data_IF_663452279775
#
_entry.id   IF_663452279775
#
_cell.length_a   1.000
_cell.length_b   1.000
_cell.length_c   1.000
_cell.angle_alpha   90.00
_cell.angle_beta   90.00
_cell.angle_gamma   90.00
#
_symmetry.space_group_name_H-M   'P 1'
#
loop_
_entity.id
_entity.type
_entity.pdbx_description
1 polymer ?
#
# COMPACT_ATOMS: atom_id res chain seq x y z
N UNK A 1 -1.53 -24.74 -33.22
CA UNK A 1 -3.13 -24.41 -33.54
C UNK A 1 -3.24 -24.07 -31.88
N UNK A 2 -3.39 -22.35 -31.78
CA UNK A 2 -4.13 -22.17 -30.30
C UNK A 2 -5.37 -22.48 -30.30
N UNK A 3 -6.48 -23.38 -30.22
CA UNK A 3 -8.10 -23.16 -30.14
C UNK A 3 -8.38 -22.69 -29.22
N UNK A 4 -7.91 -21.68 -28.44
CA UNK A 4 -8.81 -20.79 -27.88
C UNK A 4 -8.76 -19.15 -27.97
N UNK A 5 -10.34 -18.84 -28.63
CA UNK A 5 -10.65 -17.89 -28.16
C UNK A 5 -10.45 -16.86 -27.59
N UNK A 6 -9.76 -15.46 -28.32
CA UNK A 6 -8.21 -14.96 -27.48
C UNK A 6 -10.05 -13.97 -27.00
N UNK A 7 -9.97 -14.22 -25.56
CA UNK A 7 -10.68 -12.90 -24.49
C UNK A 7 -10.13 -11.42 -24.70
N UNK A 8 -11.54 -11.06 -25.31
CA UNK A 8 -11.14 -9.62 -25.74
C UNK A 8 -10.69 -8.68 -23.72
N UNK A 9 -9.33 -8.11 -24.40
CA UNK A 9 -8.58 -7.48 -22.90
C UNK A 9 -9.27 -6.84 -21.97
N UNK A 10 -10.58 -6.28 -22.19
CA UNK A 10 -11.04 -5.96 -21.07
C UNK A 10 -11.71 -6.55 -20.15
N UNK A 11 -12.28 -8.05 -20.43
CA UNK A 11 -12.36 -8.79 -19.48
C UNK A 11 -11.61 -9.79 -18.61
N UNK A 12 -10.04 -9.62 -19.86
CA UNK A 12 -9.00 -10.06 -19.19
C UNK A 12 -8.41 -9.54 -18.23
N UNK A 13 -8.12 -8.35 -17.90
CA UNK A 13 -8.05 -7.01 -17.07
C UNK A 13 -8.74 -6.74 -15.81
N UNK A 14 -10.22 -7.25 -15.88
CA UNK A 14 -11.14 -7.24 -15.31
C UNK A 14 -11.18 -8.60 -14.33
N UNK A 15 -11.03 -9.32 -15.11
CA UNK A 15 -10.65 -10.80 -14.09
C UNK A 15 -9.46 -10.74 -13.27
N UNK A 16 -8.37 -9.98 -13.52
CA UNK A 16 -7.11 -9.64 -12.87
C UNK A 16 -6.76 -8.96 -11.88
N UNK A 17 -7.94 -8.17 -12.18
CA UNK A 17 -8.31 -6.59 -11.22
C UNK A 17 -9.16 -7.61 -10.12
N UNK A 18 -9.80 -8.26 -10.26
CA UNK A 18 -11.09 -8.92 -9.12
C UNK A 18 -10.00 -9.62 -8.57
N UNK A 19 -8.75 -10.49 -9.24
CA UNK A 19 -7.69 -11.65 -8.61
C UNK A 19 -7.02 -10.47 -7.46
N UNK A 20 -6.34 -9.59 -8.14
CA UNK A 20 -5.27 -8.69 -7.54
C UNK A 20 -5.95 -8.25 -5.92
N UNK A 21 -7.26 -7.70 -6.18
CA UNK A 21 -7.86 -7.71 -4.95
C UNK A 21 -8.86 -8.08 -4.49
N UNK A 22 -8.87 -9.43 -4.45
CA UNK A 22 -9.87 -10.23 -4.06
C UNK A 22 -9.70 -10.73 -2.21
N UNK A 23 -10.38 -10.47 -2.02
CA UNK A 23 -10.34 -10.96 -0.47
C UNK A 23 -10.81 -12.33 -0.27
N UNK A 24 -10.82 -12.37 1.53
CA UNK A 24 -11.64 -13.43 1.96
C UNK A 24 -10.34 -14.65 2.17
N UNK A 25 -11.00 -16.43 2.34
CA UNK A 25 -10.07 -17.21 2.33
C UNK A 25 -9.28 -17.80 1.42
N UNK A 26 -8.37 -18.19 1.10
CA UNK A 26 -7.74 -18.99 0.04
C UNK A 26 -8.66 -20.06 -0.26
N UNK A 27 -8.53 -19.96 -1.99
CA UNK A 27 -9.15 -22.14 -2.15
C UNK A 27 -8.08 -22.93 -2.49
N UNK A 28 -7.94 -23.04 -0.92
CA UNK A 28 -6.29 -24.26 -0.56
C UNK A 28 -6.12 -25.13 -1.63
N UNK A 29 -7.81 -26.16 -1.84
CA UNK A 29 -6.91 -27.16 -3.36
C UNK A 29 -6.46 -26.53 -4.68
N UNK A 30 -7.28 -25.08 -4.92
CA UNK A 30 -6.71 -25.13 -6.02
C UNK A 30 -5.44 -24.23 -6.16
N UNK A 31 -4.77 -23.84 -5.03
CA UNK A 31 -3.52 -23.16 -4.92
C UNK A 31 -2.63 -24.08 -4.86
N UNK A 32 -3.06 -25.26 -4.11
CA UNK A 32 -2.01 -26.56 -4.11
C UNK A 32 -1.62 -27.01 -5.06
N UNK A 33 -2.97 -27.28 -6.11
CA UNK A 33 -3.19 -27.80 -7.58
C UNK A 33 -2.11 -26.70 -8.72
N UNK A 34 -1.99 -25.22 -8.04
CA UNK A 34 -1.57 -24.72 -9.25
C UNK A 34 -0.36 -24.85 -8.73
N UNK A 35 0.26 -25.12 -7.38
CA UNK A 35 1.65 -24.69 -6.60
C UNK A 35 2.36 -26.23 -7.75
N UNK A 36 1.63 -27.70 -7.31
CA UNK A 36 2.18 -28.88 -8.13
C UNK A 36 2.66 -28.21 -9.63
N UNK A 37 1.28 -27.89 -10.15
CA UNK A 37 1.88 -27.46 -11.93
C UNK A 37 2.96 -26.81 -11.90
N UNK A 38 3.20 -25.61 -11.02
CA UNK A 38 4.57 -24.96 -11.17
C UNK A 38 5.64 -25.72 -11.05
N UNK A 39 5.94 -26.27 -10.40
CA UNK A 39 7.46 -27.30 -10.20
C UNK A 39 6.97 -28.06 -10.95
N UNK A 40 6.14 -28.75 -11.40
CA UNK A 40 5.94 -29.84 -12.68
C UNK A 40 6.56 -29.40 -13.52
N UNK A 41 6.08 -28.03 -14.18
CA UNK A 41 6.72 -26.99 -15.24
C UNK A 41 7.76 -26.60 -15.03
N UNK A 42 8.29 -26.60 -14.03
CA UNK A 42 10.07 -26.08 -13.56
C UNK A 42 10.89 -27.86 -14.34
N UNK A 43 9.88 -28.89 -14.16
CA UNK A 43 10.64 -30.15 -14.25
C UNK A 43 11.44 -30.59 -12.39
N UNK A 44 10.92 -30.03 -11.44
CA UNK A 44 10.61 -30.24 -10.07
C UNK A 44 9.66 -31.87 -9.42
N UNK A 45 9.94 -32.10 -8.85
CA UNK A 45 8.59 -32.89 -8.03
C UNK A 45 7.84 -32.31 -7.53
N UNK A 46 6.59 -32.20 -7.11
CA UNK A 46 5.67 -31.75 -6.53
C UNK A 46 6.47 -31.40 -5.06
N UNK A 47 5.62 -30.41 -4.38
CA UNK A 47 5.73 -30.41 -2.71
C UNK A 47 5.21 -31.29 -1.78
N UNK A 48 6.24 -32.35 -1.19
CA UNK A 48 5.60 -33.25 -0.15
C UNK A 48 4.44 -32.86 1.01
N UNK A 49 4.88 -31.43 1.21
CA UNK A 49 3.93 -30.87 2.15
C UNK A 49 3.55 -29.48 2.05
N UNK A 50 2.43 -28.27 2.29
CA UNK A 50 2.11 -27.65 1.79
C UNK A 50 1.36 -26.93 3.17
N UNK A 51 2.17 -25.99 3.44
CA UNK A 51 2.57 -25.14 5.05
C UNK A 51 1.23 -23.85 4.84
N UNK A 52 0.51 -23.88 5.46
CA UNK A 52 -0.96 -22.59 5.42
C UNK A 52 -0.28 -21.75 6.24
N UNK A 53 -0.13 -20.18 5.72
CA UNK A 53 -0.11 -19.09 7.09
C UNK A 53 -0.93 -18.54 6.63
N UNK A 54 -1.80 -17.57 7.94
CA UNK A 54 -2.67 -16.44 7.85
C UNK A 54 -2.00 -15.15 7.11
N UNK A 55 -0.82 -14.91 6.66
CA UNK A 55 -0.42 -13.45 6.03
C UNK A 55 0.99 -13.70 5.79
N UNK A 56 0.96 -13.04 5.20
CA UNK A 56 2.26 -12.98 4.04
C UNK A 56 3.82 -12.48 5.37
N UNK A 57 3.21 -12.12 6.13
CA UNK A 57 4.28 -11.80 7.31
C UNK A 57 4.74 -12.88 8.26
N UNK A 58 3.90 -13.23 8.19
CA UNK A 58 3.69 -15.01 9.18
C UNK A 58 4.92 -15.88 8.40
N UNK A 59 4.38 -15.98 6.99
CA UNK A 59 5.27 -16.50 5.67
C UNK A 59 6.76 -16.35 5.65
N UNK A 60 7.10 -14.70 6.00
CA UNK A 60 8.28 -14.37 5.64
C UNK A 60 8.90 -14.50 7.54
N UNK A 61 8.42 -14.92 8.09
CA UNK A 61 9.03 -15.47 9.48
C UNK A 61 9.52 -16.57 9.44
N UNK A 62 8.45 -18.11 8.52
CA UNK A 62 8.54 -19.38 8.61
C UNK A 62 9.67 -19.09 7.68
N UNK A 63 9.50 -18.38 6.68
CA UNK A 63 10.73 -18.39 5.56
C UNK A 63 12.11 -17.83 5.91
N UNK A 64 12.04 -16.78 7.36
CA UNK A 64 13.41 -16.58 7.98
C UNK A 64 14.09 -17.49 8.69
N UNK A 65 13.03 -18.39 9.49
CA UNK A 65 13.49 -19.46 10.33
C UNK A 65 13.95 -20.64 9.26
N UNK A 66 13.55 -21.32 7.76
CA UNK A 66 14.05 -22.17 7.42
C UNK A 66 15.67 -21.53 6.88
N UNK A 67 15.79 -20.01 6.66
CA UNK A 67 17.04 -19.83 5.97
C UNK A 67 17.82 -19.66 7.39
N UNK A 68 17.94 -20.15 8.62
CA UNK A 68 18.52 -20.32 9.81
C UNK A 68 18.92 -18.94 10.16
N UNK A 69 18.29 -18.18 10.59
CA UNK A 69 17.63 -16.64 11.19
C UNK A 69 17.17 -16.93 12.24
N UNK A 70 16.86 -18.01 12.97
CA UNK A 70 15.94 -17.69 13.97
C UNK A 70 17.03 -16.98 15.44
N UNK A 71 17.99 -17.31 15.36
CA UNK A 71 18.79 -16.96 16.59
C UNK A 71 18.99 -15.02 16.73
N UNK A 72 18.74 -14.68 15.05
CA UNK A 72 19.10 -13.18 14.90
C UNK A 72 17.43 -12.73 15.47
N UNK A 73 16.64 -13.39 15.03
CA UNK A 73 15.36 -12.70 15.27
C UNK A 73 14.75 -12.96 16.67
N UNK A 74 15.35 -13.97 17.58
CA UNK A 74 15.24 -14.16 19.25
C UNK A 74 16.01 -13.18 19.80
N UNK A 75 17.25 -12.62 19.13
CA UNK A 75 18.11 -11.74 20.29
C UNK A 75 17.12 -10.10 19.50
N UNK A 76 16.21 -10.04 18.35
CA UNK A 76 15.38 -8.84 18.44
C UNK A 76 13.87 -8.73 19.08
N UNK A 77 13.69 -9.91 19.78
CA UNK A 77 12.59 -10.08 20.75
C UNK A 77 11.79 -10.68 19.78
N UNK A 78 11.58 -11.63 18.92
CA UNK A 78 10.44 -12.30 18.18
C UNK A 78 10.28 -13.38 18.54
N UNK A 79 10.80 -13.99 19.44
CA UNK A 79 10.16 -15.20 20.18
C UNK A 79 9.14 -16.02 19.99
N UNK A 80 7.73 -15.38 20.41
CA UNK A 80 6.58 -15.50 20.09
C UNK A 80 6.25 -15.95 18.60
N UNK A 81 6.87 -14.91 17.56
CA UNK A 81 7.05 -15.39 15.76
C UNK A 81 7.82 -16.68 15.41
N UNK A 82 8.92 -16.79 16.11
CA UNK A 82 9.61 -18.38 16.00
C UNK A 82 9.18 -19.35 16.50
N UNK A 83 8.15 -18.94 17.52
CA UNK A 83 7.73 -20.41 18.14
C UNK A 83 6.03 -20.53 17.30
N UNK A 84 5.88 -20.15 16.51
CA UNK A 84 4.78 -19.86 16.07
C UNK A 84 4.98 -20.42 14.96
N UNK A 85 6.28 -19.77 13.70
CA UNK A 85 6.45 -20.32 12.76
C UNK A 85 6.95 -21.99 12.80
N UNK A 86 7.95 -22.29 13.95
CA UNK A 86 8.58 -23.81 14.13
C UNK A 86 7.00 -24.30 14.52
N UNK A 87 5.70 -24.45 14.95
CA UNK A 87 4.67 -24.78 14.73
C UNK A 87 4.04 -25.29 13.54
N UNK A 88 4.01 -23.86 12.66
CA UNK A 88 3.82 -24.02 11.35
C UNK A 88 3.85 -24.95 10.03
N UNK A 89 5.42 -24.83 10.82
CA UNK A 89 6.74 -25.90 9.93
C UNK A 89 6.40 -27.36 10.48
N UNK A 90 6.41 -27.41 11.79
CA UNK A 90 6.22 -28.91 12.63
C UNK A 90 7.98 -29.40 12.57
N UNK A 91 7.87 -30.61 11.88
CA UNK A 91 9.02 -31.40 11.80
C UNK A 91 9.75 -31.41 9.94
N UNK A 92 9.11 -30.85 9.19
CA UNK A 92 9.18 -30.22 7.87
C UNK A 92 10.39 -30.00 7.68
N UNK A 93 11.41 -30.52 6.59
CA UNK A 93 12.85 -30.01 6.21
C UNK A 93 12.55 -29.35 4.82
N UNK A 94 12.98 -28.02 4.52
CA UNK A 94 12.53 -27.53 3.37
C UNK A 94 13.19 -27.78 2.00
N UNK A 95 14.66 -28.14 2.33
CA UNK A 95 15.85 -27.82 1.33
C UNK A 95 15.92 -26.75 0.95
N UNK A 96 16.64 -26.36 -0.55
CA UNK A 96 16.80 -25.58 -0.72
C UNK A 96 15.42 -24.37 -1.50
N UNK A 97 15.70 -23.05 -1.77
CA UNK A 97 14.94 -22.04 -1.95
C UNK A 97 14.76 -22.79 -3.57
N UNK A 98 13.52 -22.84 -4.28
CA UNK A 98 13.64 -22.83 -5.24
C UNK A 98 12.74 -21.87 -6.55
N UNK A 99 12.37 -20.55 -6.13
CA UNK A 99 11.85 -19.46 -6.77
C UNK A 99 12.19 -19.25 -8.17
N UNK A 100 13.95 -18.87 -8.69
CA UNK A 100 14.31 -18.84 -9.65
C UNK A 100 13.53 -20.30 -10.77
N UNK A 101 13.86 -21.38 -10.52
CA UNK A 101 13.30 -22.55 -11.12
C UNK A 101 11.99 -23.06 -11.13
N UNK A 102 11.00 -22.18 -10.28
CA UNK A 102 9.51 -22.65 -10.21
C UNK A 102 8.86 -21.12 -11.29
N UNK A 103 9.40 -19.63 -10.70
CA UNK A 103 9.19 -18.17 -11.11
C UNK A 103 9.71 -18.13 -11.56
N UNK A 104 11.03 -17.63 -11.62
CA UNK A 104 12.08 -16.64 -12.51
C UNK A 104 11.90 -16.90 -13.80
N UNK A 105 12.73 -18.09 -13.62
CA UNK A 105 13.19 -18.53 -15.05
C UNK A 105 12.07 -19.01 -16.14
N UNK A 106 10.69 -19.78 -16.06
CA UNK A 106 9.59 -19.78 -16.94
C UNK A 106 9.20 -18.11 -17.01
N UNK A 107 9.03 -17.59 -16.03
CA UNK A 107 8.51 -15.78 -16.52
C UNK A 107 9.30 -15.20 -17.25
N UNK A 108 10.55 -15.23 -17.23
CA UNK A 108 11.89 -14.36 -17.77
C UNK A 108 11.63 -15.01 -19.08
N UNK A 109 11.30 -16.60 -19.34
CA UNK A 109 11.31 -16.55 -20.87
C UNK A 109 9.64 -16.31 -21.69
N UNK A 110 9.11 -16.66 -20.82
CA UNK A 110 7.88 -16.12 -21.46
C UNK A 110 7.96 -14.55 -22.08
N UNK A 111 8.45 -13.65 -20.59
CA UNK A 111 8.59 -12.28 -21.28
C UNK A 111 9.24 -12.16 -22.84
N UNK A 112 10.84 -12.86 -22.57
CA UNK A 112 11.28 -12.57 -23.88
C UNK A 112 10.76 -13.28 -24.84
N UNK A 113 10.16 -14.03 -25.03
CA UNK A 113 9.56 -14.67 -26.14
C UNK A 113 8.57 -13.16 -26.50
N UNK A 114 7.69 -13.25 -25.83
CA UNK A 114 6.81 -11.77 -25.81
C UNK A 114 7.28 -10.95 -26.42
N UNK A 115 8.23 -10.03 -25.90
CA UNK A 115 8.76 -9.15 -26.13
C UNK A 115 9.54 -9.09 -27.67
N UNK A 116 9.85 -10.24 -27.98
CA UNK A 116 10.09 -10.60 -29.20
C UNK A 116 9.58 -10.65 -30.32
N UNK A 117 8.44 -11.45 -29.96
CA UNK A 117 7.58 -11.09 -31.07
C UNK A 117 6.61 -9.87 -31.14
N UNK A 118 5.99 -9.31 -30.10
CA UNK A 118 5.37 -8.04 -30.52
C UNK A 118 6.63 -7.15 -31.12
N UNK A 119 7.64 -7.01 -30.67
CA UNK A 119 8.62 -5.94 -30.83
C UNK A 119 8.57 -4.79 -30.43
N UNK A 120 9.52 -3.53 -30.49
CA UNK A 120 9.67 -2.58 -29.88
C UNK A 120 8.73 -1.38 -29.57
N UNK A 121 7.63 -1.34 -30.64
CA UNK A 121 6.89 -0.46 -30.76
C UNK A 121 5.20 -1.37 -29.91
N UNK A 122 4.96 -2.31 -30.43
CA UNK A 122 3.74 -3.30 -29.89
C UNK A 122 3.60 -3.40 -28.19
N UNK A 123 5.13 -3.68 -27.80
CA UNK A 123 5.00 -4.05 -26.39
C UNK A 123 4.82 -3.47 -25.47
N UNK A 124 5.67 -1.84 -25.48
CA UNK A 124 4.56 -1.16 -24.63
C UNK A 124 3.44 -0.95 -24.83
N UNK A 125 2.53 -0.84 -26.21
CA UNK A 125 1.57 -0.31 -25.95
C UNK A 125 0.78 -1.56 -25.00
N UNK A 126 0.90 -3.12 -25.47
CA UNK A 126 0.43 -4.39 -25.03
C UNK A 126 0.24 -4.01 -23.44
N UNK A 127 1.55 -3.68 -22.99
CA UNK A 127 1.60 -3.28 -21.64
C UNK A 127 0.27 -2.45 -21.00
N UNK A 128 0.78 -1.09 -21.71
CA UNK A 128 -0.76 -0.07 -21.31
C UNK A 128 -1.80 -0.36 -21.69
N UNK A 129 -2.15 -1.58 -22.09
CA UNK A 129 -3.77 -1.51 -22.11
C UNK A 129 -3.78 -2.67 -21.61
N UNK A 130 -2.89 -3.79 -20.79
CA UNK A 130 -3.24 -4.65 -19.70
C UNK A 130 -3.07 -4.44 -18.55
N UNK A 131 -1.55 -5.20 -18.45
CA UNK A 131 -0.77 -4.57 -16.20
C UNK A 131 -0.52 -3.53 -16.45
N UNK A 132 -0.32 -2.37 -17.54
CA UNK A 132 0.00 -0.98 -17.31
C UNK A 132 -1.54 -0.30 -16.51
N UNK A 133 -2.37 -0.91 -16.56
CA UNK A 133 -3.71 -0.46 -15.92
C UNK A 133 -3.93 -0.70 -14.68
N UNK A 134 -3.27 -1.70 -14.17
CA UNK A 134 -3.21 -2.52 -12.67
C UNK A 134 -1.83 -2.14 -11.94
N UNK A 135 -0.63 -1.85 -12.49
CA UNK A 135 0.59 -1.36 -12.27
C UNK A 135 1.23 -1.34 -10.76
N UNK A 136 0.42 0.16 -11.09
CA UNK A 136 0.52 1.32 -9.81
C UNK A 136 -0.08 1.27 -8.36
N UNK A 137 -1.14 0.63 -8.79
CA UNK A 137 -2.30 0.17 -7.28
C UNK A 137 -1.58 -1.05 -6.79
N UNK A 138 -1.37 -1.82 -7.56
CA UNK A 138 -0.88 -3.06 -7.10
C UNK A 138 0.74 -3.17 -6.68
N UNK A 139 1.48 -2.70 -7.17
CA UNK A 139 3.15 -2.16 -6.62
C UNK A 139 2.81 -1.68 -5.39
N UNK A 140 2.05 -0.41 -5.05
CA UNK A 140 1.64 0.53 -3.64
C UNK A 140 1.45 -0.91 -2.76
N UNK A 141 0.17 -1.48 -3.46
CA UNK A 141 0.37 -2.23 -2.05
C UNK A 141 1.00 -3.19 -1.55
N UNK A 142 1.80 -4.05 -2.90
CA UNK A 142 3.32 -4.62 -2.54
C UNK A 142 4.23 -4.04 -1.39
N UNK A 143 4.75 -3.11 -2.02
CA UNK A 143 5.43 -1.89 -1.40
C UNK A 143 5.16 -1.82 0.17
N UNK A 144 3.81 -1.05 0.50
CA UNK A 144 3.30 -1.25 1.39
C UNK A 144 3.51 -2.25 2.50
N UNK A 145 3.12 -3.44 1.97
CA UNK A 145 3.04 -5.17 2.63
C UNK A 145 4.22 -5.22 3.03
N UNK A 146 5.22 -5.15 2.09
CA UNK A 146 6.74 -5.26 2.54
C UNK A 146 7.32 -4.66 3.80
N UNK A 147 6.92 -3.14 3.04
CA UNK A 147 7.43 -2.03 4.94
C UNK A 147 7.27 -2.75 5.74
N UNK A 148 5.45 -3.33 5.85
CA UNK A 148 4.82 -3.52 6.90
C UNK A 148 5.71 -5.18 7.58
N UNK A 149 6.03 -5.69 6.81
CA UNK A 149 6.51 -6.94 7.03
C UNK A 149 8.40 -6.76 8.15
N UNK A 150 8.72 -5.69 7.71
CA UNK A 150 9.81 -5.74 7.96
C UNK A 150 9.51 -4.84 9.45
N UNK A 151 8.77 -4.19 9.91
CA UNK A 151 7.79 -2.89 10.55
C UNK A 151 8.11 -3.84 12.11
N UNK A 152 7.39 -5.00 11.83
CA UNK A 152 6.95 -6.45 13.04
C UNK A 152 8.56 -6.41 13.54
N UNK A 153 9.64 -6.01 13.38
CA UNK A 153 10.41 -6.12 14.47
C UNK A 153 10.87 -4.66 15.12
N UNK A 154 9.99 -3.64 14.82
CA UNK A 154 9.87 -2.90 15.46
C UNK A 154 8.45 -2.13 16.48
N UNK A 155 7.65 -2.72 15.60
CA UNK A 155 6.25 -2.07 16.42
C UNK A 155 6.27 -3.30 17.65
N UNK A 156 6.63 -4.34 18.06
CA UNK A 156 6.68 -5.41 19.19
C UNK A 156 7.92 -4.93 20.41
N UNK A 157 8.90 -4.25 19.95
CA UNK A 157 9.89 -3.73 21.12
C UNK A 157 9.50 -2.84 21.63
N UNK A 158 8.43 -1.84 21.10
CA UNK A 158 7.55 -0.87 21.97
C UNK A 158 6.36 -1.42 22.74
N UNK A 159 5.71 -2.33 22.22
CA UNK A 159 5.08 -3.41 23.45
C UNK A 159 5.29 -3.98 24.46
N UNK A 160 6.12 -4.79 24.19
CA UNK A 160 6.80 -5.45 25.34
C UNK A 160 7.88 -5.10 26.14
N UNK A 161 8.28 -3.44 26.65
CA UNK A 161 9.08 -2.57 27.64
C UNK A 161 10.28 -3.12 27.69
N UNK A 162 10.93 -4.56 26.83
CA UNK A 162 12.08 -4.67 26.80
C UNK A 162 12.50 -4.12 25.09
N UNK A 163 13.27 -3.13 25.20
CA UNK A 163 14.27 -2.56 23.76
C UNK A 163 14.95 -3.88 23.13
N UNK A 164 14.95 -4.34 22.72
CA UNK A 164 16.01 -5.42 22.02
C UNK A 164 17.36 -3.81 21.48
N UNK A 165 17.77 -3.66 21.18
CA UNK A 165 18.87 -2.84 21.24
C UNK A 165 18.66 -2.05 19.21
N UNK A 166 18.99 -1.23 19.01
CA UNK A 166 18.60 -0.75 18.01
C UNK A 166 19.19 -1.14 16.89
N UNK A 167 20.10 -1.76 16.67
CA UNK A 167 20.97 -2.62 15.87
C UNK A 167 19.91 -3.88 15.61
N UNK A 168 19.89 -4.82 16.28
CA UNK A 168 19.34 -5.78 16.35
C UNK A 168 17.78 -6.20 15.68
N UNK A 169 17.22 -4.98 15.73
CA UNK A 169 15.99 -4.81 15.04
C UNK A 169 16.17 -4.43 13.99
N UNK A 170 16.94 -3.54 13.82
CA UNK A 170 17.26 -3.02 12.00
C UNK A 170 17.69 -4.84 11.16
N UNK A 171 18.83 -5.53 11.70
CA UNK A 171 19.22 -6.54 11.30
C UNK A 171 17.62 -7.36 11.33
N UNK A 172 17.23 -7.73 12.48
CA UNK A 172 15.89 -8.68 11.91
C UNK A 172 14.83 -7.85 10.79
N UNK A 173 14.50 -6.58 10.96
CA UNK A 173 13.70 -5.77 10.05
C UNK A 173 14.16 -6.47 8.73
N UNK A 174 15.83 -6.34 8.57
CA UNK A 174 16.21 -6.34 7.05
C UNK A 174 15.98 -7.92 6.64
N UNK A 175 16.36 -8.84 7.59
CA UNK A 175 15.93 -10.40 7.39
C UNK A 175 14.64 -10.61 6.73
N UNK A 176 13.21 -9.70 7.28
CA UNK A 176 11.95 -10.40 7.47
C UNK A 176 12.07 -9.85 5.83
N UNK A 177 12.45 -8.42 5.92
CA UNK A 177 11.91 -7.84 4.14
C UNK A 177 13.07 -8.89 3.00
N UNK A 178 14.31 -9.62 2.99
CA UNK A 178 14.75 -10.54 2.57
C UNK A 178 14.26 -11.63 2.41
N UNK A 179 13.04 -11.78 3.65
CA UNK A 179 12.40 -13.16 3.38
C UNK A 179 11.39 -13.02 2.80
N UNK A 180 10.61 -11.78 2.28
CA UNK A 180 9.66 -11.10 1.50
C UNK A 180 9.72 -11.01 0.09
N UNK A 181 11.37 -10.66 -0.22
CA UNK A 181 11.66 -10.90 -1.40
C UNK A 181 11.73 -12.07 -2.17
N UNK A 182 12.19 -12.95 -1.88
CA UNK A 182 12.16 -14.75 -1.84
C UNK A 182 10.51 -15.39 -2.10
N UNK A 183 9.68 -14.82 -2.00
CA UNK A 183 8.23 -15.43 -1.95
C UNK A 183 7.59 -14.93 -3.35
N UNK A 184 6.65 -15.72 -4.38
CA UNK A 184 6.09 -15.68 -5.85
C UNK A 184 4.85 -14.53 -4.52
N UNK A 185 4.43 -13.50 -5.32
CA UNK A 185 3.57 -12.56 -4.95
C UNK A 185 1.88 -12.81 -4.94
N UNK A 186 1.69 -14.24 -5.61
CA UNK A 186 0.41 -14.94 -5.84
C UNK A 186 -0.74 -13.86 -6.60
N UNK A 187 -1.72 -13.42 -5.79
CA UNK A 187 -2.35 -12.54 -6.46
C UNK A 187 -2.04 -11.19 -6.58
N UNK A 188 -0.98 -10.75 -6.15
CA UNK A 188 -0.19 -9.31 -6.50
C UNK A 188 0.66 -9.74 -8.20
N UNK A 189 0.86 -10.58 -8.38
CA UNK A 189 1.56 -10.98 -9.50
C UNK A 189 0.07 -10.83 -10.60
N UNK A 190 -0.73 -10.41 -10.80
CA UNK A 190 -1.84 -10.02 -11.40
C UNK A 190 -1.60 -8.91 -12.62
N UNK A 191 -1.14 -7.84 -12.34
CA UNK A 191 -0.48 -7.24 -13.76
C UNK A 191 0.34 -7.64 -14.73
N UNK A 192 1.05 -8.64 -14.23
CA UNK A 192 1.82 -9.77 -15.22
C UNK A 192 0.74 -10.42 -15.79
N UNK A 193 0.20 -11.21 -14.85
CA UNK A 193 -0.52 -12.42 -15.34
C UNK A 193 -1.47 -11.82 -16.15
N UNK A 194 -2.47 -10.90 -16.07
CA UNK A 194 -3.30 -10.03 -17.04
C UNK A 194 -2.36 -10.04 -18.50
N UNK A 195 -1.00 -8.95 -18.68
CA UNK A 195 -0.61 -9.16 -19.97
C UNK A 195 -0.25 -10.55 -20.31
N UNK A 196 0.22 -11.63 -19.97
CA UNK A 196 0.65 -13.06 -20.52
C UNK A 196 -0.99 -13.84 -21.20
N UNK A 197 -1.85 -14.00 -20.04
CA UNK A 197 -3.13 -13.75 -20.24
C UNK A 197 -3.97 -13.08 -21.87
N UNK A 198 -3.50 -11.81 -22.01
CA UNK A 198 -4.01 -11.32 -23.03
C UNK A 198 -2.92 -11.81 -24.56
N UNK A 199 -2.01 -12.17 -23.37
CA UNK A 199 -0.60 -12.63 -25.18
C UNK A 199 -1.33 -14.00 -25.25
N UNK A 200 -2.10 -14.81 -24.61
CA UNK A 200 -2.70 -16.48 -24.98
C UNK A 200 -1.38 -17.07 -24.42
N UNK A 201 -0.47 -16.84 -23.16
CA UNK A 201 0.70 -17.40 -22.64
C UNK A 201 0.54 -17.87 -21.12
N UNK A 202 -0.88 -18.16 -20.93
CA UNK A 202 -1.17 -18.81 -19.68
C UNK A 202 -1.30 -20.83 -19.62
N UNK A 203 -1.58 -20.74 -20.99
CA UNK A 203 -1.67 -22.71 -20.92
C UNK A 203 -0.61 -23.45 -21.61
N UNK A 204 0.74 -22.76 -20.13
CA UNK A 204 1.71 -23.65 -20.19
C UNK A 204 2.37 -23.58 -19.19
N UNK A 205 3.92 -23.16 -19.11
CA UNK A 205 4.71 -22.90 -17.86
C UNK A 205 4.13 -21.91 -16.78
N UNK A 206 3.44 -20.83 -17.29
CA UNK A 206 2.94 -20.22 -16.09
C UNK A 206 1.62 -20.64 -15.57
N UNK A 207 0.61 -21.33 -15.73
CA UNK A 207 -0.26 -22.05 -15.91
C UNK A 207 -0.17 -22.26 -14.27
N UNK A 208 0.29 -23.13 -13.91
CA UNK A 208 0.56 -22.91 -12.14
C UNK A 208 0.26 -21.27 -11.25
N UNK A 209 1.70 -21.02 -11.73
CA UNK A 209 1.73 -19.62 -11.40
C UNK A 209 0.21 -18.85 -11.16
N UNK A 210 -0.26 -18.78 -12.14
CA UNK A 210 -1.90 -18.38 -12.76
C UNK A 210 -2.62 -18.49 -11.72
N UNK A 211 -2.97 -20.02 -11.85
CA UNK A 211 -3.68 -20.64 -10.78
C UNK A 211 -3.88 -20.44 -9.45
N UNK A 212 -2.45 -20.20 -9.12
CA UNK A 212 -2.19 -19.31 -6.97
C UNK A 212 -2.24 -18.24 -7.25
N UNK A 213 -2.19 -17.37 -8.11
CA UNK A 213 -2.46 -16.08 -8.59
C UNK A 213 -4.31 -15.64 -7.79
N UNK A 214 -4.92 -16.77 -8.36
CA UNK A 214 -5.80 -16.27 -8.48
C UNK A 214 -6.50 -17.15 -7.24
N UNK A 215 -5.96 -18.10 -6.69
CA UNK A 215 -6.84 -18.75 -5.39
C UNK A 215 -5.93 -18.34 -4.15
N UNK A 216 -4.88 -17.58 -4.15
CA UNK A 216 -4.10 -17.60 -3.08
C UNK A 216 -3.15 -16.23 -2.59
N UNK A 217 -2.72 -16.18 -1.43
CA UNK A 217 -1.70 -14.93 -0.91
C UNK A 217 -0.34 -15.26 -1.95
N UNK A 218 0.88 -14.76 -1.21
CA UNK A 218 1.55 -14.96 -1.24
C UNK A 218 2.57 -16.51 -0.98
N UNK A 219 3.65 -16.42 -1.94
CA UNK A 219 4.03 -18.18 -1.50
C UNK A 219 5.26 -18.09 -1.54
N UNK A 220 6.28 -19.15 -0.68
CA UNK A 220 7.51 -19.23 -0.89
C UNK A 220 7.79 -20.70 -1.53
N UNK A 221 8.57 -21.34 -2.43
CA UNK A 221 8.71 -22.34 -2.47
C UNK A 221 9.75 -22.85 -2.66
N UNK A 222 10.23 -23.96 -1.77
CA UNK A 222 11.43 -24.48 -1.58
C UNK A 222 11.22 -26.42 -2.31
N UNK A 223 12.49 -26.93 -2.15
CA UNK A 223 12.26 -28.40 -2.93
C UNK A 223 11.26 -29.16 -2.41
N UNK A 224 11.24 -29.48 -0.74
CA UNK A 224 10.16 -30.52 -0.33
C UNK A 224 9.29 -29.75 0.15
N UNK A 225 8.63 -28.88 0.22
CA UNK A 225 7.60 -27.84 1.15
C UNK A 225 7.41 -26.82 0.12
N UNK A 226 6.35 -25.84 0.35
CA UNK A 226 5.81 -24.65 -0.16
C UNK A 226 4.89 -23.84 1.31
N UNK A 227 5.38 -23.06 1.12
CA UNK A 227 4.72 -22.17 2.42
C UNK A 227 3.59 -21.50 1.87
N UNK A 228 2.05 -21.23 1.82
CA UNK A 228 1.22 -20.61 1.16
C UNK A 228 0.57 -19.43 2.29
N UNK A 229 0.50 -18.33 1.94
CA UNK A 229 -0.74 -17.34 2.58
C UNK A 229 -1.98 -17.54 2.37
N UNK A 230 -3.13 -17.20 3.42
CA UNK A 230 -4.09 -17.54 2.91
C UNK A 230 -4.29 -15.30 2.27
N UNK A 231 -4.52 -15.20 1.79
CA UNK A 231 -5.36 -13.97 1.28
C UNK A 231 -6.06 -12.76 2.54
N UNK A 232 -5.85 -11.45 2.14
CA UNK A 232 -6.64 -10.25 3.08
C UNK A 232 -8.21 -10.68 3.51
N UNK A 233 -8.42 -11.11 4.46
CA UNK A 233 -9.85 -10.45 4.69
C UNK A 233 -10.36 -9.60 4.19
N UNK A 234 -9.88 -8.47 4.52
CA UNK A 234 -10.34 -6.90 4.12
C UNK A 234 -8.84 -6.38 3.48
N UNK A 235 -9.97 -5.18 2.53
CA UNK A 235 -9.14 -4.68 1.48
C UNK A 235 -10.00 -3.32 1.15
N UNK A 236 -9.66 -2.24 1.75
CA UNK A 236 -10.31 -0.96 1.34
C UNK A 236 -9.87 0.14 1.08
N UNK A 237 -10.25 0.83 -0.39
CA UNK A 237 -9.45 1.95 -1.13
C UNK A 237 -10.41 3.07 -1.23
N UNK A 238 -9.59 3.92 -1.53
CA UNK A 238 -10.74 5.47 -2.00
C UNK A 238 -10.62 5.19 -3.49
N UNK A 239 -11.31 6.08 -4.10
CA UNK A 239 -11.73 5.97 -5.85
C UNK A 239 -10.36 6.01 -6.72
N UNK A 240 -9.54 6.72 -6.56
CA UNK A 240 -8.31 6.74 -6.88
C UNK A 240 -7.34 5.18 -6.40
N UNK A 241 -7.80 4.33 -6.02
CA UNK A 241 -7.41 2.82 -5.26
C UNK A 241 -6.32 2.76 -4.40
N UNK A 242 -6.28 3.78 -3.90
CA UNK A 242 -5.05 3.69 -2.52
C UNK A 242 -5.76 3.63 -1.23
N UNK A 243 -4.84 2.79 -0.43
CA UNK A 243 -5.59 2.29 0.88
C UNK A 243 -5.84 3.47 1.49
N UNK A 244 -7.28 3.27 2.51
CA UNK A 244 -7.62 4.29 2.71
C UNK A 244 -9.04 3.61 3.29
N UNK A 245 -9.26 3.99 5.06
CA UNK A 245 -10.54 4.00 5.58
C UNK A 245 -10.22 4.96 6.98
N UNK A 246 -11.79 4.92 7.31
CA UNK A 246 -11.95 5.83 8.30
C UNK A 246 -12.37 5.08 9.46
N UNK A 247 -12.32 4.37 10.08
CA UNK A 247 -13.05 3.48 10.96
C UNK A 247 -12.39 1.97 11.08
N UNK A 248 -11.08 1.83 10.79
CA UNK A 248 -10.35 0.68 10.82
C UNK A 248 -9.44 0.27 10.10
N UNK A 249 -8.57 -0.97 10.05
CA UNK A 249 -7.36 -1.07 9.16
C UNK A 249 -8.20 -1.29 7.45
N UNK A 250 -6.70 -0.62 6.75
CA UNK A 250 -7.10 -0.31 5.02
C UNK A 250 -7.32 -1.67 4.53
N UNK A 251 -5.75 -2.71 5.11
CA UNK A 251 -5.68 -3.46 4.71
C UNK A 251 -5.63 -4.82 5.89
N UNK A 252 -5.54 -6.02 6.26
CA UNK A 252 -6.01 -7.10 7.41
C UNK A 252 -6.07 -8.54 6.71
N UNK A 253 -4.85 -9.39 7.71
CA UNK A 253 -5.40 -10.35 7.05
C UNK A 253 -5.75 -11.03 8.92
N UNK A 254 -6.20 -12.50 8.77
CA UNK A 254 -6.67 -13.37 9.14
C UNK A 254 -6.42 -13.57 10.99
N UNK A 255 -4.77 -13.07 10.99
CA UNK A 255 -4.00 -13.14 12.23
C UNK A 255 -3.94 -11.90 12.82
N UNK A 256 -4.74 -10.73 12.26
CA UNK A 256 -4.67 -9.36 12.66
C UNK A 256 -3.28 -8.65 11.73
N UNK A 257 -2.15 -9.31 11.41
CA UNK A 257 -1.84 -8.35 10.35
C UNK A 257 -2.05 -7.27 9.86
N UNK A 258 -2.15 -6.25 9.83
CA UNK A 258 -2.87 -5.22 9.24
C UNK A 258 -2.30 -3.86 9.13
N UNK A 259 -2.61 -3.31 8.36
CA UNK A 259 -2.42 -1.70 7.70
C UNK A 259 -3.38 -1.00 7.44
N UNK A 260 -3.06 0.29 8.35
CA UNK A 260 -3.56 1.37 8.71
C UNK A 260 -3.15 2.35 7.20
N UNK A 261 -4.10 2.68 6.55
CA UNK A 261 -3.61 4.27 5.80
C UNK A 261 -5.09 5.40 5.64
N UNK A 262 -4.58 6.80 5.37
CA UNK A 262 -5.44 7.58 4.84
C UNK A 262 -5.34 8.44 3.42
N UNK A 263 -5.99 7.79 2.54
CA UNK A 263 -5.67 8.60 1.27
C UNK A 263 -4.39 7.76 1.05
N UNK A 264 -3.87 6.55 1.34
CA UNK A 264 -2.69 6.19 0.73
C UNK A 264 -1.51 6.51 1.61
N UNK A 265 -1.69 7.22 3.06
CA UNK A 265 -0.85 7.61 4.16
C UNK A 265 -0.84 7.01 5.08
N UNK A 266 0.69 6.35 5.22
CA UNK A 266 0.57 5.62 6.53
C UNK A 266 -0.31 6.47 8.15
N UNK A 267 -0.95 5.72 8.26
CA UNK A 267 -1.88 6.40 9.70
C UNK A 267 -1.44 4.97 10.80
N UNK A 268 -1.00 5.80 12.06
CA UNK A 268 -1.21 5.03 13.33
C UNK A 268 -2.46 4.32 13.40
N UNK A 269 -2.83 2.68 14.32
CA UNK A 269 -3.98 2.50 14.19
C UNK A 269 -5.35 2.99 14.85
N UNK A 270 -4.83 3.96 15.76
CA UNK A 270 -5.66 4.64 16.96
C UNK A 270 -5.70 6.08 16.02
N UNK A 271 -5.27 6.32 14.95
CA UNK A 271 -5.80 7.63 14.37
C UNK A 271 -6.51 8.06 13.98
N UNK A 272 -7.68 7.69 13.73
CA UNK A 272 -8.87 7.87 13.03
C UNK A 272 -9.83 8.22 14.31
N UNK A 273 -9.80 7.19 15.54
CA UNK A 273 -10.53 7.29 16.52
C UNK A 273 -10.20 8.76 17.25
N UNK A 274 -8.49 8.83 17.19
CA UNK A 274 -8.00 10.22 17.76
C UNK A 274 -8.19 11.37 16.77
N UNK A 275 -8.81 11.71 15.81
CA UNK A 275 -9.92 12.92 15.40
C UNK A 275 -10.66 13.08 16.03
N UNK A 276 -11.37 12.48 16.56
CA UNK A 276 -12.53 13.06 17.14
C UNK A 276 -12.36 13.85 18.60
N UNK A 277 -11.71 13.99 18.92
CA UNK A 277 -11.38 14.49 20.56
C UNK A 277 -9.99 15.00 20.12
N UNK A 278 -9.89 15.99 19.16
CA UNK A 278 -8.93 16.36 18.33
C UNK A 278 -8.66 17.48 19.10
N UNK A 279 -7.77 18.22 18.99
CA UNK A 279 -7.19 19.72 20.16
C UNK A 279 -6.26 20.62 19.90
N UNK A 280 -6.34 21.96 19.31
CA UNK A 280 -5.01 22.36 18.76
C UNK A 280 -3.65 21.89 19.18
N UNK A 281 -3.94 21.82 20.55
CA UNK A 281 -2.42 21.20 21.12
C UNK A 281 -1.86 19.95 20.45
N UNK A 282 -2.81 19.34 20.51
CA UNK A 282 -2.41 18.16 20.07
C UNK A 282 -1.49 17.90 18.27
N UNK A 283 -2.74 18.80 17.54
CA UNK A 283 -1.77 19.08 16.45
C UNK A 283 -0.90 19.92 16.40
N UNK A 284 -0.92 20.92 17.15
CA UNK A 284 0.81 21.10 16.94
C UNK A 284 1.74 20.57 17.78
N UNK A 285 1.91 19.51 18.35
CA UNK A 285 2.73 18.38 18.80
C UNK A 285 2.45 17.17 17.77
N UNK A 286 1.97 17.22 17.21
CA UNK A 286 1.98 16.40 16.01
C UNK A 286 3.44 16.69 15.19
N UNK A 287 4.42 15.50 15.30
CA UNK A 287 5.81 15.68 14.52
C UNK A 287 5.68 15.10 13.07
N UNK A 288 4.66 14.45 12.65
CA UNK A 288 4.69 14.09 11.19
C UNK A 288 3.89 15.16 10.51
N UNK A 289 4.38 15.99 9.72
CA UNK A 289 3.92 16.87 8.45
C UNK A 289 2.54 16.75 7.97
N UNK A 290 2.17 15.49 7.45
CA UNK A 290 1.70 15.43 6.61
C UNK A 290 0.30 14.66 7.34
N UNK A 291 0.53 13.94 8.66
CA UNK A 291 -0.48 13.87 9.45
C UNK A 291 -0.85 15.06 10.41
N UNK A 292 0.15 16.02 10.57
CA UNK A 292 -0.52 17.47 11.17
C UNK A 292 -1.40 17.95 9.88
N UNK A 293 -1.18 18.21 8.76
CA UNK A 293 -1.92 18.77 8.07
C UNK A 293 -3.47 18.16 7.95
N UNK A 294 -3.46 16.57 7.61
CA UNK A 294 -4.56 16.11 7.54
C UNK A 294 -5.30 16.42 9.23
N UNK A 295 -4.67 16.33 10.46
CA UNK A 295 -5.65 17.24 11.51
C UNK A 295 -5.97 18.41 11.55
N UNK A 296 -5.63 19.13 10.49
CA UNK A 296 -6.03 20.38 10.64
C UNK A 296 -6.93 20.74 9.53
N UNK A 297 -6.89 20.12 8.49
CA UNK A 297 -8.03 20.23 7.39
C UNK A 297 -9.53 19.66 8.08
N UNK A 298 -9.21 18.35 8.88
CA UNK A 298 -10.35 17.89 9.58
C UNK A 298 -11.00 18.55 11.28
N UNK A 299 -10.08 19.14 11.67
CA UNK A 299 -10.35 20.11 12.60
C UNK A 299 -11.06 21.66 12.26
N UNK A 300 -10.56 21.96 10.98
CA UNK A 300 -11.20 23.10 10.81
C UNK A 300 -9.80 24.19 11.07
N UNK A 301 -9.24 24.89 10.11
CA UNK A 301 -8.57 26.06 10.37
C UNK A 301 -9.05 27.13 11.17
N UNK A 302 -10.30 27.82 10.90
CA UNK A 302 -10.80 28.71 11.55
C UNK A 302 -10.88 28.34 13.53
N UNK A 303 -11.38 27.37 13.38
CA UNK A 303 -11.06 26.85 15.33
C UNK A 303 -9.96 26.54 15.53
N UNK A 304 -8.65 26.05 14.59
CA UNK A 304 -7.22 26.25 15.04
C UNK A 304 -7.06 27.55 15.37
N UNK A 305 -7.11 28.64 14.39
CA UNK A 305 -6.71 29.97 14.21
C UNK A 305 -7.10 30.63 15.50
N UNK A 306 -8.18 30.70 15.71
CA UNK A 306 -9.08 31.10 17.40
C UNK A 306 -8.58 30.41 18.48
N UNK A 307 -8.29 29.02 18.72
CA UNK A 307 -8.02 28.28 19.89
C UNK A 307 -6.26 28.80 19.78
N UNK A 308 -5.59 28.69 19.18
CA UNK A 308 -4.07 28.84 19.24
C UNK A 308 -4.00 30.77 19.18
N UNK A 309 -4.70 31.37 19.18
CA UNK A 309 -4.94 33.10 19.22
C UNK A 309 -3.57 33.27 18.23
N UNK A 310 -4.15 32.90 17.30
CA UNK A 310 -3.20 33.44 15.55
C UNK A 310 -3.45 34.64 15.47
N UNK A 311 -2.27 35.27 14.67
CA UNK A 311 -2.55 36.74 14.40
C UNK A 311 -2.23 36.55 12.83
N UNK A 312 -3.33 38.18 12.26
CA UNK A 312 -3.17 37.51 11.02
C UNK A 312 -1.82 38.07 10.04
N UNK A 313 -1.41 37.84 9.42
CA UNK A 313 -0.40 38.28 8.44
C UNK A 313 -0.57 39.73 7.77
N UNK A 314 -1.58 39.77 7.36
CA UNK A 314 -1.58 41.05 6.76
C UNK A 314 -3.52 40.99 6.71
N UNK A 315 -4.39 42.40 6.58
CA UNK A 315 -5.61 42.57 6.52
C UNK A 315 -5.59 43.50 5.45
N UNK A 316 -6.59 44.01 4.49
CA UNK A 316 -7.22 44.37 3.52
C UNK A 316 -8.65 44.64 3.21
N UNK A 317 -8.87 45.17 2.33
CA UNK A 317 -10.15 45.57 1.92
C UNK A 317 -10.64 43.97 0.98
N UNK A 318 -10.31 43.28 0.94
CA UNK A 318 -10.27 42.03 0.29
C UNK A 318 -10.32 40.40 0.81
N UNK A 319 -9.63 40.80 2.59
CA UNK A 319 -10.04 39.83 3.39
C UNK A 319 -8.95 39.99 4.46
N UNK A 320 -8.64 38.56 5.21
CA UNK A 320 -7.57 38.58 5.89
C UNK A 320 -6.70 37.25 5.98
N UNK A 321 -5.43 37.52 5.87
CA UNK A 321 -4.21 37.33 5.27
C UNK A 321 -3.81 35.83 6.60
N UNK A 322 -4.31 35.04 6.67
CA UNK A 322 -3.22 34.05 8.05
C UNK A 322 -1.98 33.04 7.77
N UNK A 323 -1.32 32.96 8.64
CA UNK A 323 0.03 32.16 8.65
C UNK A 323 0.16 31.15 10.14
N UNK A 324 -0.09 30.43 9.59
CA UNK A 324 0.08 28.57 11.06
C UNK A 324 1.74 28.62 10.48
N UNK A 325 2.81 28.89 11.54
CA UNK A 325 3.58 28.71 11.56
C UNK A 325 4.17 27.07 12.18
N UNK A 326 4.57 26.13 11.26
CA UNK A 326 4.43 24.66 11.55
C UNK A 326 6.17 24.67 11.44
N UNK A 327 6.37 23.96 12.69
CA UNK A 327 7.80 23.67 13.13
C UNK A 327 8.72 22.15 12.42
N UNK A 328 9.52 22.56 11.83
CA UNK A 328 10.08 21.90 10.70
C UNK A 328 9.27 21.53 9.43
N UNK A 329 8.49 22.12 8.97
CA UNK A 329 8.08 22.16 7.88
C UNK A 329 7.35 23.79 7.26
N UNK A 330 7.13 23.67 6.13
CA UNK A 330 6.74 25.46 5.57
C UNK A 330 5.43 25.79 6.04
N UNK A 331 5.23 27.07 6.45
CA UNK A 331 3.88 27.60 7.21
C UNK A 331 2.81 27.07 6.33
N UNK A 332 1.44 27.17 6.94
CA UNK A 332 0.07 27.14 6.21
C UNK A 332 -0.41 28.13 6.27
N UNK A 333 -0.29 28.87 4.79
CA UNK A 333 -0.72 30.40 4.94
C UNK A 333 -2.37 30.08 4.09
N UNK A 334 -3.37 31.00 4.74
CA UNK A 334 -4.51 31.09 4.14
C UNK A 334 -5.11 32.31 3.96
N UNK A 335 -6.43 32.57 2.64
CA UNK A 335 -6.96 33.88 3.05
C UNK A 335 -8.88 33.37 3.73
N UNK A 336 -8.56 34.41 4.57
CA UNK A 336 -9.92 34.32 5.10
C UNK A 336 -10.69 35.42 4.09
N UNK A 337 -11.75 34.62 3.36
CA UNK A 337 -12.72 35.50 2.71
C UNK A 337 -14.58 35.07 2.93
N UNK A 338 -15.24 36.29 2.25
CA UNK A 338 -16.66 35.96 3.14
C UNK A 338 -17.16 36.23 1.85
N UNK A 339 -17.85 35.29 1.18
CA UNK A 339 -19.23 34.82 0.27
C UNK A 339 -19.80 36.24 -0.14
N UNK A 340 -19.78 36.58 -1.76
CA UNK A 340 -20.53 37.89 -1.69
C UNK A 340 -21.48 37.69 -2.05
N UNK A 341 -22.15 36.42 -2.19
CA UNK A 341 -23.56 36.27 -2.62
C UNK A 341 -24.17 35.39 -1.43
N UNK A 342 -24.98 36.12 -1.00
CA UNK A 342 -25.94 35.69 0.48
C UNK A 342 -26.31 34.26 0.41
N UNK A 343 -26.26 32.90 1.23
CA UNK A 343 -26.52 31.64 0.98
C UNK A 343 -27.84 31.90 0.31
N UNK A 344 -29.26 30.88 0.47
CA UNK A 344 -30.42 30.79 0.22
C UNK A 344 -31.10 31.24 1.56
N UNK A 345 -30.45 31.11 2.77
CA UNK A 345 -31.56 31.47 4.08
C UNK A 345 -30.98 33.33 4.18
N UNK A 346 -30.21 33.92 3.60
CA UNK A 346 -29.75 35.15 3.63
C UNK A 346 -27.95 35.32 4.54
N UNK A 347 -27.63 34.52 4.79
CA UNK A 347 -26.71 34.66 5.41
C UNK A 347 -25.02 34.44 4.75
N UNK A 348 -23.78 35.09 4.99
CA UNK A 348 -22.68 34.86 4.23
C UNK A 348 -22.22 34.07 4.91
N UNK A 349 -21.57 33.15 4.58
CA UNK A 349 -20.05 32.16 4.59
C UNK A 349 -18.99 32.66 4.35
N UNK A 350 -18.09 32.40 5.74
CA UNK A 350 -16.54 32.70 5.74
C UNK A 350 -15.96 31.72 5.05
N UNK A 351 -15.03 31.62 4.66
CA UNK A 351 -14.09 30.43 3.49
C UNK A 351 -12.50 30.77 4.32
N UNK A 352 -12.06 29.72 4.54
CA UNK A 352 -10.61 29.92 4.73
C UNK A 352 -9.72 29.37 3.48
N UNK A 353 -9.45 29.93 2.23
CA UNK A 353 -8.78 29.14 1.50
C UNK A 353 -7.18 29.08 0.98
N UNK A 354 -6.64 27.58 1.11
CA UNK A 354 -4.98 27.89 0.68
C UNK A 354 -4.78 28.36 -0.15
N UNK A 355 -3.18 29.24 0.22
CA UNK A 355 -2.42 30.13 -1.26
C UNK A 355 -1.44 29.68 -0.56
N UNK A 356 -0.39 29.92 -1.43
CA UNK A 356 1.01 30.07 -1.87
C UNK A 356 1.52 30.55 -0.15
N UNK A 357 2.46 29.99 0.16
CA UNK A 357 2.92 30.29 1.39
C UNK A 357 3.80 31.28 1.48
N UNK A 358 4.50 31.92 0.49
CA UNK A 358 5.08 33.20 0.17
C UNK A 358 4.21 34.15 -0.11
N UNK A 359 2.84 34.15 -0.55
CA UNK A 359 1.90 35.50 -0.22
C UNK A 359 1.62 36.16 0.73
N UNK A 360 1.70 37.47 0.95
CA UNK A 360 2.20 38.22 1.67
C UNK A 360 0.80 39.28 2.24
N UNK A 361 0.26 39.94 1.39
CA UNK A 361 -0.92 40.35 1.12
C UNK A 361 -2.51 39.67 0.93
N UNK A 362 -3.51 40.11 1.52
CA UNK A 362 -4.93 39.29 1.74
C UNK A 362 -4.95 39.27 -0.12
N UNK A 363 -5.17 40.49 -0.81
CA UNK A 363 -5.56 40.61 -1.80
C UNK A 363 -4.40 39.40 -3.11
N UNK A 364 -3.61 39.13 -2.85
CA UNK A 364 -2.60 38.52 -3.65
C UNK A 364 -2.99 37.27 -2.92
N UNK A 365 -3.57 36.47 -2.23
CA UNK A 365 -4.10 35.72 -1.82
C UNK A 365 -5.45 35.49 -2.76
N UNK A 366 -6.11 36.26 -2.64
CA UNK A 366 -7.70 36.21 -3.19
C UNK A 366 -7.44 36.26 -4.66
N UNK A 367 -6.43 37.16 -5.34
CA UNK A 367 -6.26 36.81 -6.62
C UNK A 367 -5.64 35.86 -7.27
N UNK A 368 -4.87 35.13 -6.25
CA UNK A 368 -4.40 33.73 -6.52
C UNK A 368 -5.54 32.47 -6.54
N UNK A 369 -6.38 32.53 -5.83
CA UNK A 369 -7.78 31.36 -5.65
C UNK A 369 -8.23 31.69 -7.60
N UNK A 370 -8.44 32.99 -7.76
CA UNK A 370 -8.96 33.10 -9.19
C UNK A 370 -8.06 32.62 -10.37
N UNK A 371 -6.98 32.52 -9.92
CA UNK A 371 -6.00 32.27 -11.20
C UNK A 371 -5.88 33.60 -11.66
N UNK A 372 -5.08 34.36 -11.29
CA UNK A 372 -5.07 35.85 -12.15
C UNK A 372 -3.59 36.41 -11.05
N UNK A 373 -2.91 37.62 -11.26
CA UNK A 373 -1.84 38.00 -10.91
C UNK A 373 -2.31 39.11 -9.91
N UNK A 374 -1.89 39.64 -8.79
CA UNK A 374 -2.56 40.67 -7.68
C UNK A 374 -2.56 42.14 -8.63
N UNK A 375 -2.05 42.18 -9.58
CA UNK A 375 -1.74 43.51 -10.26
C UNK A 375 -3.04 43.81 -11.22
N UNK A 376 -3.60 42.60 -11.92
CA UNK A 376 -5.00 42.64 -12.19
C UNK A 376 -5.95 42.35 -11.99
N UNK A 377 -6.05 41.62 -10.58
CA UNK A 377 -7.40 41.73 -9.77
C UNK A 377 -7.80 43.21 -8.92
N UNK A 378 -8.86 43.18 -9.94
CA UNK A 378 -9.60 44.51 -9.59
C UNK A 378 -11.04 43.75 -9.54
N UNK A 379 -11.69 43.45 -8.29
CA UNK A 379 -12.84 43.03 -7.90
C UNK A 379 -14.05 44.35 -8.21
N UNK A 380 -14.80 44.06 -9.25
CA UNK A 380 -15.95 44.81 -9.54
C UNK A 380 -16.70 45.32 -8.10
N UNK A 381 -16.86 46.13 -7.59
CA UNK A 381 -17.68 46.84 -6.47
C UNK A 381 -18.85 46.08 -6.28
N UNK A 382 -18.66 45.01 -5.36
CA UNK A 382 -20.50 44.53 -5.15
C UNK A 382 -21.17 45.07 -4.51
N UNK A 383 -22.46 44.65 -4.97
CA UNK A 383 -23.99 45.94 -4.27
C UNK A 383 -24.52 44.78 -3.24
#
# INVERSE_FOLDING_TARGET
>A
MLTGTVRETHYVVGDWQSAAFGTGPADRARAEAGAAAAYAAAGLDAPERYIWVPSPARGAVAAAVLAGHGDALEEAGLGDLIEQARADLGDATAGRGVLADVRTRPWEAERAAACSEQGPEQWPRTWADTGGLLWNQVQSLVTRVRAAVGEQAHARSLAAGNLSPAPDRERAASLLRAAALDAVLGQHDAPWLALFESLGRLDGPLAGLAEVARSAGWWWPYERLVILSERPGELHRDEPGRLHRGDGPALAYPDGFALHAWRGMPVPPDFVSSLTDLTAARISSESNAELRRVMLEIFGYDRYLAETGARPLHRDETGVLWSIELPGDEPVVMVEVVNSTPEPDGTHRTYYLRVPPGTRTARAGVAWTFGVDEADYAPEKQT
#
